data_IF_859442681637
#
_entry.id   IF_859442681637
#
_cell.length_a   1.000
_cell.length_b   1.000
_cell.length_c   1.000
_cell.angle_alpha   90.00
_cell.angle_beta   90.00
_cell.angle_gamma   90.00
#
_symmetry.space_group_name_H-M   'P 1'
#
loop_
_entity.id
_entity.type
_entity.pdbx_description
1 polymer ?
#
# COMPACT_ATOMS: atom_id res chain seq x y z
N UNK A 1 -5.08 0.27 -30.33
CA UNK A 1 -5.00 0.70 -29.21
C UNK A 1 -5.85 0.41 -28.06
N UNK A 2 -5.32 0.16 -26.76
CA UNK A 2 -5.72 -0.57 -25.67
C UNK A 2 -7.20 0.27 -24.86
N UNK A 3 -8.44 -0.14 -24.93
CA UNK A 3 -9.25 0.89 -23.96
C UNK A 3 -8.86 0.87 -22.77
N UNK A 4 -8.62 2.22 -22.45
CA UNK A 4 -9.40 2.60 -21.00
C UNK A 4 -10.50 2.49 -20.46
N UNK A 5 -10.30 1.34 -19.47
CA UNK A 5 -11.57 1.28 -18.91
C UNK A 5 -11.41 2.13 -17.49
N UNK A 6 -11.73 3.40 -17.10
CA UNK A 6 -11.73 4.17 -15.73
C UNK A 6 -12.39 3.00 -14.77
N UNK A 7 -11.88 2.62 -13.80
CA UNK A 7 -12.42 1.96 -12.39
C UNK A 7 -12.74 2.77 -11.47
N UNK A 8 -11.63 3.81 -11.41
CA UNK A 8 -12.43 4.62 -10.16
C UNK A 8 -11.43 6.33 -10.19
N UNK A 9 -12.71 7.70 -10.19
CA UNK A 9 -12.29 8.52 -10.44
C UNK A 9 -11.06 8.81 -9.20
N UNK A 10 -11.08 10.05 -9.46
CA UNK A 10 -10.07 10.99 -8.25
C UNK A 10 -10.94 11.19 -7.07
N UNK A 11 -12.33 11.28 -6.95
CA UNK A 11 -13.35 11.65 -5.85
C UNK A 11 -13.05 9.97 -5.08
N UNK A 12 -14.10 8.96 -6.07
CA UNK A 12 -13.41 8.01 -5.40
C UNK A 12 -12.46 7.72 -4.57
N UNK A 13 -11.45 7.63 -5.23
CA UNK A 13 -9.91 7.11 -4.69
C UNK A 13 -9.90 8.06 -3.29
N UNK A 14 -10.09 9.07 -3.74
CA UNK A 14 -9.88 10.04 -2.58
C UNK A 14 -11.14 9.04 -0.94
N UNK A 15 -11.88 8.88 -1.22
CA UNK A 15 -13.00 8.16 -0.35
C UNK A 15 -12.38 6.98 -0.21
N UNK A 16 -11.86 6.60 -1.20
CA UNK A 16 -11.14 4.66 -0.66
C UNK A 16 -9.93 4.86 0.35
N UNK A 17 -9.06 6.30 0.33
CA UNK A 17 -8.19 6.01 0.91
C UNK A 17 -8.74 6.95 2.41
N UNK A 18 -9.33 7.55 2.49
CA UNK A 18 -10.28 7.87 3.91
C UNK A 18 -10.94 6.78 4.48
N UNK A 19 -11.82 5.60 3.98
CA UNK A 19 -12.06 4.38 4.25
C UNK A 19 -10.94 4.07 5.06
N UNK A 20 -9.82 3.29 4.38
CA UNK A 20 -8.66 2.52 4.42
C UNK A 20 -7.37 3.12 5.57
N UNK A 21 -7.86 4.42 5.94
CA UNK A 21 -7.30 5.57 6.64
C UNK A 21 -8.23 5.01 8.35
N UNK A 22 -9.06 5.08 8.14
CA UNK A 22 -10.25 4.91 9.43
C UNK A 22 -9.89 3.02 9.38
N UNK A 23 -10.00 2.37 8.75
CA UNK A 23 -9.30 0.85 8.94
C UNK A 23 -8.37 0.35 9.88
N UNK A 24 -7.14 1.10 9.55
CA UNK A 24 -6.11 0.92 9.63
C UNK A 24 -6.02 1.85 11.55
N UNK A 25 -6.42 3.19 11.53
CA UNK A 25 -6.51 3.78 12.85
C UNK A 25 -7.45 3.02 13.90
N UNK A 26 -8.17 2.13 13.36
CA UNK A 26 -9.23 0.85 14.34
C UNK A 26 -8.34 -0.16 14.76
N UNK A 27 -7.99 -0.57 13.50
CA UNK A 27 -7.03 -1.93 14.01
C UNK A 27 -5.57 -1.40 14.57
N UNK A 28 -5.21 -0.34 14.68
CA UNK A 28 -4.15 -0.16 15.43
C UNK A 28 -4.34 0.87 16.26
N UNK A 29 -5.85 1.30 16.95
CA UNK A 29 -5.86 1.95 18.39
C UNK A 29 -5.04 2.81 19.06
N UNK A 30 -4.89 1.49 19.72
CA UNK A 30 -3.96 1.36 20.87
C UNK A 30 -2.33 1.98 20.62
N UNK A 31 -1.96 2.05 19.07
CA UNK A 31 -0.38 2.14 18.81
C UNK A 31 -0.54 3.88 18.65
N UNK A 32 1.27 3.68 19.39
CA UNK A 32 1.57 5.39 18.89
C UNK A 32 2.53 5.74 17.87
N UNK A 33 3.09 4.54 17.30
CA UNK A 33 3.93 4.68 16.52
C UNK A 33 3.56 3.31 14.98
N UNK A 34 3.83 4.00 13.57
CA UNK A 34 3.88 2.88 12.92
C UNK A 34 4.47 2.77 11.62
N UNK A 35 5.07 1.91 11.38
CA UNK A 35 6.17 2.08 10.33
C UNK A 35 5.17 1.74 8.76
N UNK A 36 5.25 2.70 7.97
CA UNK A 36 4.84 2.57 6.56
C UNK A 36 5.86 1.87 5.46
N UNK A 37 5.76 0.90 5.27
CA UNK A 37 6.99 0.49 3.91
C UNK A 37 6.17 0.83 2.74
N UNK A 38 6.34 1.35 1.83
CA UNK A 38 5.81 1.49 0.66
C UNK A 38 7.00 0.65 -0.42
N UNK A 39 6.05 0.46 -1.45
CA UNK A 39 6.75 -0.65 -2.57
C UNK A 39 7.17 0.35 -3.55
N UNK A 40 8.37 0.80 -4.18
CA UNK A 40 8.32 1.47 -5.66
C UNK A 40 7.31 2.99 -5.49
N UNK A 41 7.37 4.15 -6.40
CA UNK A 41 7.32 5.55 -6.63
C UNK A 41 5.71 5.24 -6.03
N UNK A 42 4.82 4.32 -6.80
CA UNK A 42 3.66 4.50 -6.36
C UNK A 42 2.88 3.63 -5.03
N UNK A 43 3.48 3.03 -4.72
CA UNK A 43 3.37 2.44 -3.00
C UNK A 43 4.00 4.07 -2.37
N UNK A 44 4.95 4.72 -2.24
CA UNK A 44 4.98 5.71 -1.81
C UNK A 44 3.46 6.52 -2.00
N UNK A 45 3.32 7.11 -3.05
CA UNK A 45 2.09 7.99 -3.33
C UNK A 45 1.05 7.88 -2.58
N UNK A 46 0.36 6.43 -2.21
CA UNK A 46 -0.46 5.93 -2.01
C UNK A 46 -0.17 5.70 -0.02
N UNK A 47 1.21 5.77 -0.19
CA UNK A 47 1.48 6.12 1.72
C UNK A 47 1.28 7.22 2.16
N UNK A 48 2.13 7.98 1.60
CA UNK A 48 1.66 9.34 2.02
C UNK A 48 0.29 10.06 1.91
N UNK A 49 -0.84 9.47 1.02
CA UNK A 49 -2.22 9.57 0.82
C UNK A 49 -2.72 9.23 2.16
N UNK A 50 -2.75 7.99 2.33
CA UNK A 50 -2.81 7.16 3.93
C UNK A 50 -2.49 7.97 4.93
N UNK A 51 -1.24 8.43 5.47
CA UNK A 51 -0.44 8.96 6.07
C UNK A 51 -1.41 10.27 6.92
N UNK A 52 -1.89 11.29 5.41
CA UNK A 52 -2.15 12.35 5.69
C UNK A 52 -3.38 12.35 6.01
N UNK A 53 -4.75 11.09 5.54
CA UNK A 53 -5.68 10.86 6.17
C UNK A 53 -5.67 10.45 7.62
N UNK A 54 -4.69 10.09 7.58
CA UNK A 54 -4.66 8.84 9.58
C UNK A 54 -4.10 9.94 10.17
N UNK A 55 -3.33 11.42 9.72
CA UNK A 55 -2.71 12.21 10.54
C UNK A 55 -4.38 13.15 11.10
N UNK A 56 -5.23 13.53 10.48
CA UNK A 56 -6.90 13.52 10.56
C UNK A 56 -7.45 13.18 10.93
N UNK A 57 -7.42 11.61 11.67
CA UNK A 57 -7.85 10.73 12.25
C UNK A 57 -7.68 10.53 13.47
N UNK A 58 -6.20 10.30 13.48
CA UNK A 58 -5.25 9.83 14.65
C UNK A 58 -4.62 10.70 15.16
N UNK A 59 -4.53 11.58 15.13
CA UNK A 59 -3.15 12.88 15.17
C UNK A 59 -1.67 12.26 16.16
N UNK A 60 -2.30 11.37 16.78
CA UNK A 60 -1.08 10.92 18.30
C UNK A 60 -0.64 9.98 17.67
N UNK A 61 -0.73 9.29 16.77
CA UNK A 61 -0.12 8.37 16.19
C UNK A 61 0.79 8.73 14.72
N UNK A 62 2.29 8.62 15.41
CA UNK A 62 3.29 8.91 14.26
C UNK A 62 3.87 7.55 13.33
N UNK A 63 3.92 8.28 12.32
CA UNK A 63 4.31 7.34 11.11
C UNK A 63 5.57 7.25 10.44
N UNK A 64 6.44 6.87 10.65
CA UNK A 64 7.71 6.56 9.48
C UNK A 64 7.63 6.08 8.66
N UNK A 65 8.08 6.45 7.31
CA UNK A 65 7.95 6.35 5.81
C UNK A 65 9.12 5.36 5.53
N UNK A 66 9.53 4.21 4.68
CA UNK A 66 10.22 4.01 4.05
C UNK A 66 9.86 3.29 2.67
N UNK A 67 10.76 3.21 1.59
CA UNK A 67 10.39 2.97 0.43
C UNK A 67 11.43 1.84 -0.08
N UNK A 68 10.57 0.66 -0.79
CA UNK A 68 11.77 -0.50 -0.85
C UNK A 68 11.36 -0.19 -2.69
N UNK A 69 12.65 0.22 -3.31
CA UNK A 69 12.95 -0.03 -4.75
C UNK A 69 13.23 -1.53 -5.44
N UNK A 70 11.79 -2.34 -5.61
CA UNK A 70 12.41 -3.81 -5.85
C UNK A 70 13.12 -4.08 -7.33
N UNK A 71 12.51 -2.87 -8.30
CA UNK A 71 12.48 -3.01 -9.41
C UNK A 71 14.26 -2.52 -9.56
N UNK A 72 14.23 -1.26 -8.87
CA UNK A 72 15.69 -1.08 -8.77
C UNK A 72 17.06 -1.18 -7.74
N UNK A 73 17.65 -2.95 -8.23
CA UNK A 73 18.82 -3.18 -7.00
C UNK A 73 17.98 -3.73 -5.39
N UNK A 74 17.01 -3.30 -5.55
CA UNK A 74 16.19 -3.50 -4.31
C UNK A 74 16.90 -3.22 -2.98
N UNK A 75 16.77 -1.64 -3.29
CA UNK A 75 17.28 -0.37 -2.40
C UNK A 75 16.21 0.16 -1.81
N UNK A 76 16.94 0.64 -0.41
CA UNK A 76 15.80 1.17 0.76
C UNK A 76 16.02 2.25 0.29
N UNK A 77 14.91 3.44 0.87
CA UNK A 77 15.62 4.66 0.80
C UNK A 77 14.42 5.47 1.81
N UNK A 78 14.18 6.43 2.52
CA UNK A 78 13.23 7.26 3.62
C UNK A 78 14.15 6.38 4.84
N UNK A 79 12.88 6.21 6.04
CA UNK A 79 13.48 4.81 7.01
C UNK A 79 13.67 3.51 6.59
N UNK A 80 14.67 3.12 6.95
CA UNK A 80 14.98 1.49 6.66
C UNK A 80 14.77 0.88 7.94
N UNK A 81 14.78 -0.19 7.93
CA UNK A 81 14.10 -1.62 8.76
C UNK A 81 14.65 -0.90 10.31
N UNK A 82 16.34 -0.86 9.98
CA UNK A 82 17.18 -1.04 11.04
C UNK A 82 17.10 0.41 11.88
N UNK A 83 15.82 1.27 11.41
CA UNK A 83 15.82 2.49 12.35
C UNK A 83 14.41 2.24 13.47
N UNK A 84 13.70 1.50 12.92
CA UNK A 84 12.66 1.30 13.78
C UNK A 84 12.67 0.18 14.68
N UNK A 85 11.96 0.06 16.05
CA UNK A 85 11.89 -0.47 17.20
C UNK A 85 11.03 -1.94 16.31
N UNK A 86 11.59 -2.95 16.93
CA UNK A 86 11.07 -4.24 16.04
C UNK A 86 9.48 -4.53 16.30
N UNK A 87 9.16 -4.23 17.53
CA UNK A 87 7.62 -4.04 18.36
C UNK A 87 6.85 -2.82 17.67
N UNK A 88 7.25 -1.86 16.23
CA UNK A 88 6.48 -0.99 15.76
C UNK A 88 5.70 -2.18 14.90
N UNK A 89 4.35 -1.63 14.53
CA UNK A 89 3.68 -2.47 13.56
C UNK A 89 4.30 -2.18 12.38
N UNK A 90 4.53 -2.88 11.21
CA UNK A 90 5.05 -2.72 10.01
C UNK A 90 3.70 -2.44 8.71
N UNK A 91 3.44 -1.86 8.31
CA UNK A 91 2.03 -1.79 6.96
C UNK A 91 2.65 -1.40 5.46
N UNK A 92 2.70 -2.91 4.83
CA UNK A 92 3.64 -3.09 4.09
C UNK A 92 2.05 -2.48 2.33
N UNK A 93 2.49 -1.27 1.96
CA UNK A 93 2.06 -0.50 0.96
C UNK A 93 2.10 -1.02 -0.40
N UNK A 94 1.16 -1.00 -1.67
CA UNK A 94 1.69 -0.76 -2.94
C UNK A 94 -0.03 -0.69 -3.77
N UNK A 95 0.34 0.18 -4.71
CA UNK A 95 -0.72 0.23 -5.86
C UNK A 95 -1.65 -0.95 -6.26
N UNK A 96 -1.66 -2.12 -6.65
CA UNK A 96 -1.88 -3.18 -7.17
C UNK A 96 -0.83 -4.48 -6.68
N UNK A 97 -1.87 -5.55 -6.09
CA UNK A 97 -1.50 -6.71 -5.57
C UNK A 97 -1.76 -7.77 -7.57
N UNK A 98 -1.11 -8.22 -7.89
CA UNK A 98 -1.56 -8.80 -8.90
C UNK A 98 -0.93 -10.47 -8.44
N UNK A 99 0.22 -11.00 -8.25
CA UNK A 99 0.14 -12.06 -8.78
C UNK A 99 0.75 -12.71 -7.15
N UNK A 100 1.38 -11.19 -6.04
CA UNK A 100 1.46 -11.17 -4.65
C UNK A 100 3.27 -11.57 -4.40
N UNK A 101 3.73 -11.55 -5.72
CA UNK A 101 5.53 -12.43 -6.03
C UNK A 101 6.29 -11.19 -5.55
N UNK A 102 5.46 -9.89 -6.07
CA UNK A 102 6.85 -8.49 -5.00
C UNK A 102 5.93 -8.23 -3.69
N UNK A 103 4.92 -8.39 -2.99
CA UNK A 103 4.79 -8.33 -1.72
C UNK A 103 5.26 -9.16 -0.99
N UNK A 104 5.50 -10.82 -1.45
CA UNK A 104 6.33 -12.01 -1.22
C UNK A 104 7.55 -11.27 -1.01
N UNK A 105 8.06 -11.18 -1.54
CA UNK A 105 9.61 -10.89 -1.36
C UNK A 105 10.10 -9.67 -0.37
N UNK A 106 9.15 -8.90 -0.55
CA UNK A 106 9.05 -7.73 1.07
C UNK A 106 8.97 -7.99 2.08
N UNK A 107 7.84 -9.07 2.35
CA UNK A 107 7.19 -9.72 3.58
C UNK A 107 8.14 -10.65 4.47
N UNK A 108 9.38 -11.29 3.38
CA UNK A 108 10.16 -12.55 3.85
C UNK A 108 11.62 -11.17 4.34
N UNK A 109 11.63 -10.09 3.28
CA UNK A 109 12.77 -9.34 4.08
C UNK A 109 12.51 -8.40 5.55
N UNK A 110 11.05 -8.18 5.61
CA UNK A 110 10.78 -7.82 7.14
C UNK A 110 10.58 -8.56 7.80
N UNK A 111 9.96 -9.55 7.87
CA UNK A 111 10.02 -10.82 8.78
C UNK A 111 11.66 -11.37 9.24
N UNK A 112 12.60 -10.86 7.93
CA UNK A 112 13.80 -11.94 8.61
C UNK A 112 14.65 -10.60 9.41
N UNK A 113 14.23 -9.35 9.42
CA UNK A 113 14.48 -8.03 10.06
C UNK A 113 14.15 -8.08 11.70
N UNK A 114 12.73 -9.12 11.94
CA UNK A 114 12.05 -9.50 13.10
C UNK A 114 11.49 -8.81 13.25
N UNK A 115 10.26 -8.24 12.55
CA UNK A 115 9.35 -7.25 12.91
C UNK A 115 8.23 -8.15 13.54
N UNK A 116 7.33 -8.28 14.45
CA UNK A 116 6.31 -8.99 15.00
C UNK A 116 5.40 -9.13 14.27
N UNK A 117 4.82 -7.53 14.22
CA UNK A 117 3.45 -7.53 13.03
C UNK A 117 3.91 -6.71 11.93
N UNK A 118 3.11 -7.19 11.02
CA UNK A 118 3.42 -6.94 9.64
C UNK A 118 1.88 -7.12 9.03
N UNK A 119 1.31 -5.82 8.56
CA UNK A 119 -0.28 -5.96 7.57
C UNK A 119 0.59 -5.42 6.68
N UNK A 120 -1.07 -5.83 5.10
CA UNK A 120 -0.84 -4.96 4.22
C UNK A 120 -1.92 -4.24 3.53
N UNK A 121 -1.21 -3.04 2.87
CA UNK A 121 -2.37 -2.08 2.34
C UNK A 121 -2.31 -1.96 0.70
N UNK A 122 -2.94 -2.23 -0.03
CA UNK A 122 -2.89 -2.01 -1.78
C UNK A 122 -4.60 -1.75 -1.86
N UNK A 123 -3.96 -0.31 -3.02
CA UNK A 123 -5.06 0.40 -3.54
C UNK A 123 -6.09 -0.58 -4.12
N UNK A 124 -5.31 -1.36 -4.65
CA UNK A 124 -6.72 -2.57 -5.67
C UNK A 124 -5.86 -4.19 -5.43
N UNK A 125 -6.49 -5.01 -4.92
CA UNK A 125 -6.57 -6.40 -5.23
C UNK A 125 -7.03 -7.12 -6.71
N UNK A 126 -6.78 -8.24 -6.86
CA UNK A 126 -6.88 -9.12 -7.89
C UNK A 126 -7.45 -10.04 -7.57
N UNK A 127 -8.32 -11.26 -7.94
CA UNK A 127 -8.26 -12.42 -7.34
C UNK A 127 -7.61 -13.07 -7.72
N UNK A 128 -6.67 -13.29 -9.07
CA UNK A 128 -5.68 -14.47 -9.14
C UNK A 128 -4.79 -14.00 -8.93
N UNK A 129 -4.31 -14.78 -8.04
CA UNK A 129 -2.68 -14.61 -7.33
C UNK A 129 -2.01 -15.63 -7.23
N UNK A 130 -1.04 -15.85 -7.77
CA UNK A 130 0.23 -17.04 -7.48
C UNK A 130 0.81 -17.53 -6.35
N UNK A 131 0.51 -16.22 -5.34
CA UNK A 131 1.46 -16.26 -3.83
C UNK A 131 -0.31 -16.30 -2.96
N UNK A 132 -0.03 -16.64 -1.30
CA UNK A 132 -1.05 -17.06 -0.63
C UNK A 132 -0.94 -15.43 -0.03
N UNK A 133 -0.99 -14.48 -0.56
CA UNK A 133 -1.03 -13.09 0.09
C UNK A 133 -2.44 -12.53 -0.30
N UNK A 134 -3.10 -11.88 0.82
CA UNK A 134 -4.65 -10.83 0.95
C UNK A 134 -3.75 -9.75 1.34
N UNK A 135 -4.68 -8.47 1.50
CA UNK A 135 -4.64 -7.36 1.49
C UNK A 135 -5.10 -7.46 2.94
N UNK A 136 -5.02 -6.61 3.75
CA UNK A 136 -5.13 -6.78 5.50
C UNK A 136 -6.44 -5.96 5.01
N UNK A 137 -5.79 -4.25 4.37
CA UNK A 137 -6.84 -3.19 3.78
C UNK A 137 -6.78 -3.06 2.25
N UNK A 138 -7.87 -3.08 2.05
CA UNK A 138 -7.98 -3.22 0.20
C UNK A 138 -8.65 -2.18 0.02
N UNK A 139 -8.15 -1.55 -0.88
CA UNK A 139 -9.69 -0.28 -1.37
C UNK A 139 -10.44 -0.81 -2.07
N UNK A 140 -10.00 -1.07 -2.98
CA UNK A 140 -10.60 -2.11 -4.22
C UNK A 140 -10.40 -3.57 -4.50
N UNK A 141 -11.71 -4.17 -4.55
CA UNK A 141 -11.34 -6.14 -4.90
C UNK A 141 -11.86 -5.49 -6.33
N UNK A 142 -10.95 -6.20 -7.66
CA UNK A 142 -11.45 -6.22 -9.02
C UNK A 142 -11.18 -7.92 -9.16
N UNK A 143 -12.33 -8.30 -9.37
CA UNK A 143 -12.93 -9.48 -10.25
C UNK A 143 -12.24 -9.13 -11.77
N UNK A 144 -10.84 -9.97 -12.46
CA UNK A 144 -10.53 -9.33 -13.77
C UNK A 144 -10.24 -10.83 -14.46
N UNK A 145 -10.53 -10.57 -15.78
CA UNK A 145 -9.56 -11.37 -16.51
C UNK A 145 -8.24 -11.50 -16.62
N UNK A 146 -7.73 -12.94 -17.10
CA UNK A 146 -6.00 -12.78 -17.15
C UNK A 146 -5.35 -11.98 -18.04
N UNK A 147 -6.17 -11.68 -18.85
CA UNK A 147 -5.67 -10.63 -20.06
C UNK A 147 -5.73 -9.46 -19.16
N UNK A 148 -6.76 -8.78 -18.63
CA UNK A 148 -6.69 -7.39 -18.23
C UNK A 148 -5.86 -6.99 -16.61
N UNK A 149 -4.95 -5.45 -16.99
CA UNK A 149 -4.16 -5.52 -15.83
C UNK A 149 -4.42 -3.91 -15.30
N UNK A 150 -4.77 -4.03 -14.16
CA UNK A 150 -4.75 -3.09 -12.93
C UNK A 150 -4.24 -1.91 -13.02
N UNK A 151 -4.15 -0.51 -13.61
CA UNK A 151 -3.32 0.30 -13.30
C UNK A 151 -3.51 1.90 -12.46
N UNK A 152 -2.75 2.44 -11.24
CA UNK A 152 -3.09 3.35 -10.92
C UNK A 152 -2.06 4.54 -11.53
N UNK A 153 -3.28 5.82 -11.54
CA UNK A 153 -2.03 6.50 -12.12
C UNK A 153 -1.66 7.81 -10.80
N UNK A 154 -0.90 8.53 -11.04
CA UNK A 154 -0.38 9.37 -9.96
C UNK A 154 0.07 10.41 -10.10
N UNK A 155 0.22 10.81 -11.58
CA UNK A 155 1.10 11.66 -12.51
C UNK A 155 0.54 13.17 -12.09
N UNK A 156 -0.75 13.38 -12.38
CA UNK A 156 -1.54 14.48 -11.67
C UNK A 156 -1.97 14.26 -10.28
N UNK A 157 -1.46 14.40 -9.14
CA UNK A 157 -1.98 14.92 -7.79
C UNK A 157 -3.67 14.98 -7.36
N UNK A 158 -3.53 15.83 -8.37
CA UNK A 158 -5.35 16.41 -8.35
C UNK A 158 -6.45 15.62 -9.43
N UNK A 159 -5.63 14.65 -10.39
CA UNK A 159 -6.87 13.84 -11.04
C UNK A 159 -5.86 12.63 -10.79
N UNK A 160 -5.61 11.67 -9.55
CA UNK A 160 -5.83 10.31 -9.27
C UNK A 160 -6.72 9.37 -10.64
N UNK A 161 -6.06 8.41 -10.84
CA UNK A 161 -7.20 7.61 -11.45
C UNK A 161 -6.80 6.04 -10.91
N UNK A 162 -8.17 5.07 -11.23
CA UNK A 162 -7.73 3.36 -11.52
C UNK A 162 -8.11 3.31 -12.17
N UNK A 163 -7.69 2.16 -13.54
CA UNK A 163 -8.06 2.15 -14.49
C UNK A 163 -7.65 0.84 -15.07
N UNK A 164 -8.58 0.01 -16.11
CA UNK A 164 -7.90 -1.12 -16.62
C UNK A 164 -7.77 -0.96 -18.32
N UNK A 165 -6.50 -1.78 -18.48
CA UNK A 165 -5.99 -2.20 -19.71
C UNK A 165 -5.85 -3.42 -20.32
#
# INVERSE_FOLDING_TARGET
>A
MSTRTALKTHNEIRLVFQRMACEIAEAFSDETDLYFVAINARGMAIALELNHELDRIQSNCNVSLGNIHVADDYRWEGVVPNMVALTTPVILIDDVIHSGGTAMQVLVDLYEHGFDTIRTAFLAEREHRNYPIRADFVGVSIATTLQEHVFFSNENPSDLQLYLI
#
